data_IF_962631032975
#
_entry.id   IF_962631032975
#
_cell.length_a   1.000
_cell.length_b   1.000
_cell.length_c   1.000
_cell.angle_alpha   90.00
_cell.angle_beta   90.00
_cell.angle_gamma   90.00
#
_symmetry.space_group_name_H-M   'P 1'
#
loop_
_entity.id
_entity.type
_entity.pdbx_description
1 polymer ?
#
# COMPACT_ATOMS: atom_id res chain seq x y z
N UNK A 1 -20.11 -33.96 -2.99
CA UNK A 1 -18.18 -34.07 -3.22
C UNK A 1 -18.38 -33.18 -1.76
N UNK A 2 -18.19 -34.25 -0.77
CA UNK A 2 -18.31 -33.58 0.68
C UNK A 2 -16.22 -32.81 0.53
N UNK A 3 -15.84 -31.53 0.45
CA UNK A 3 -14.48 -30.89 0.05
C UNK A 3 -14.02 -31.56 2.05
N UNK A 4 -13.29 -32.35 2.32
CA UNK A 4 -12.81 -32.53 3.47
C UNK A 4 -11.56 -31.48 3.76
N UNK A 5 -11.87 -30.38 3.38
CA UNK A 5 -10.90 -28.61 3.67
C UNK A 5 -10.57 -29.35 5.36
N UNK A 6 -8.75 -29.63 5.66
CA UNK A 6 -8.42 -29.43 7.00
C UNK A 6 -8.66 -28.59 7.27
N UNK A 7 -9.21 -28.17 8.14
CA UNK A 7 -9.24 -27.06 8.97
C UNK A 7 -8.15 -26.17 9.33
N UNK A 8 -7.30 -27.33 9.88
CA UNK A 8 -6.12 -26.83 10.21
C UNK A 8 -5.32 -26.34 9.70
N UNK A 9 -5.13 -27.12 8.12
CA UNK A 9 -3.99 -26.38 7.03
C UNK A 9 -4.60 -24.65 6.85
N UNK A 10 -5.76 -24.86 6.55
CA UNK A 10 -6.51 -23.44 5.87
C UNK A 10 -6.41 -22.36 7.75
N UNK A 11 -6.23 -22.64 8.75
CA UNK A 11 -6.09 -21.80 9.52
C UNK A 11 -4.35 -21.76 10.20
N UNK A 12 -3.57 -22.68 9.43
CA UNK A 12 -1.57 -22.80 9.96
C UNK A 12 -1.69 -21.48 8.50
N UNK A 13 -2.67 -21.46 6.97
CA UNK A 13 -2.22 -20.91 5.97
C UNK A 13 -2.59 -19.76 6.34
N UNK A 14 -3.54 -19.16 6.76
CA UNK A 14 -4.44 -17.73 7.25
C UNK A 14 -3.30 -17.27 8.42
N UNK A 15 -2.51 -17.80 9.41
CA UNK A 15 -1.51 -17.34 10.36
C UNK A 15 -0.47 -17.07 9.72
N UNK A 16 -0.15 -18.05 8.60
CA UNK A 16 1.08 -18.02 7.77
C UNK A 16 1.31 -16.46 6.67
N UNK A 17 0.19 -16.54 6.01
CA UNK A 17 -0.42 -15.35 5.24
C UNK A 17 -0.05 -13.72 6.02
N UNK A 18 -0.94 -14.15 6.98
CA UNK A 18 -1.12 -12.60 7.81
C UNK A 18 -0.01 -12.79 8.39
N UNK A 19 0.92 -12.92 8.66
CA UNK A 19 2.39 -12.93 9.54
C UNK A 19 3.23 -12.11 8.13
N UNK A 20 3.53 -12.74 7.17
CA UNK A 20 3.76 -12.22 5.84
C UNK A 20 3.34 -10.55 5.45
N UNK A 21 2.24 -11.17 5.39
CA UNK A 21 1.43 -9.62 5.36
C UNK A 21 1.76 -8.28 6.04
N UNK A 22 1.98 -8.72 7.40
CA UNK A 22 2.49 -7.88 8.86
C UNK A 22 3.63 -7.17 7.95
N UNK A 23 4.75 -8.28 7.79
CA UNK A 23 5.89 -7.72 7.63
C UNK A 23 5.91 -6.79 6.43
N UNK A 24 5.14 -7.09 5.22
CA UNK A 24 5.12 -6.36 3.97
C UNK A 24 4.50 -5.00 4.57
N UNK A 25 3.39 -4.86 5.21
CA UNK A 25 2.85 -4.08 5.51
C UNK A 25 4.11 -2.84 6.18
N UNK A 26 4.44 -3.45 7.24
CA UNK A 26 5.72 -2.45 8.29
C UNK A 26 6.36 -1.94 6.94
N UNK A 27 7.07 -2.72 6.24
CA UNK A 27 8.03 -2.67 5.05
C UNK A 27 7.22 -1.11 4.41
N UNK A 28 5.97 -0.87 3.52
CA UNK A 28 5.44 -0.43 2.88
C UNK A 28 5.02 1.05 4.07
N UNK A 29 4.79 1.21 5.30
CA UNK A 29 5.11 2.10 5.85
C UNK A 29 5.86 2.65 6.03
N UNK A 30 7.23 2.25 6.36
CA UNK A 30 8.51 2.59 6.03
C UNK A 30 9.12 3.22 5.12
N UNK A 31 8.50 2.78 3.93
CA UNK A 31 8.76 3.58 2.85
C UNK A 31 8.13 4.94 2.40
N UNK A 32 7.03 4.49 2.56
CA UNK A 32 6.60 6.26 2.81
C UNK A 32 6.85 7.11 3.59
N UNK A 33 7.43 6.65 4.86
CA UNK A 33 7.74 7.96 5.63
C UNK A 33 9.46 7.98 5.12
N UNK A 34 9.96 7.37 4.42
CA UNK A 34 11.56 7.92 3.96
C UNK A 34 10.91 8.47 2.86
N UNK A 35 9.82 8.44 2.00
CA UNK A 35 9.65 9.44 1.04
C UNK A 35 8.65 10.34 1.19
N UNK A 36 8.09 10.60 2.54
CA UNK A 36 7.62 11.96 3.02
C UNK A 36 8.98 13.25 3.43
N UNK A 37 10.02 12.43 4.63
CA UNK A 37 11.14 12.60 4.68
C UNK A 37 11.79 13.97 3.30
N UNK A 38 12.54 12.89 2.69
CA UNK A 38 12.98 13.25 1.54
C UNK A 38 12.51 14.48 0.58
N UNK A 39 11.23 14.43 0.17
CA UNK A 39 9.93 15.27 0.28
C UNK A 39 9.67 16.61 0.46
N UNK A 40 10.61 16.50 1.61
CA UNK A 40 10.21 17.97 3.03
C UNK A 40 10.78 19.00 2.82
N UNK A 41 11.85 18.57 1.29
CA UNK A 41 12.51 20.11 1.27
C UNK A 41 12.25 21.07 0.02
N UNK A 42 11.34 20.44 -0.84
CA UNK A 42 10.93 20.75 -2.03
C UNK A 42 9.16 21.47 -1.21
N UNK A 43 8.93 21.37 -0.51
CA UNK A 43 7.73 21.61 -0.14
C UNK A 43 7.44 23.04 -0.39
N UNK A 44 7.42 23.64 -1.19
CA UNK A 44 7.34 25.36 -1.21
C UNK A 44 6.70 25.72 -2.51
N UNK A 45 7.26 24.48 -3.39
CA UNK A 45 6.99 25.34 -4.88
C UNK A 45 6.12 23.85 -5.75
N UNK A 46 6.34 22.99 -5.49
CA UNK A 46 5.53 21.26 -6.25
C UNK A 46 4.03 21.58 -5.96
N UNK A 47 3.10 21.81 -6.56
CA UNK A 47 1.86 21.47 -6.24
C UNK A 47 1.53 19.78 -5.81
N UNK A 48 0.82 19.76 -4.87
CA UNK A 48 -0.16 19.02 -4.24
C UNK A 48 -0.67 17.84 -5.19
N UNK A 49 0.46 16.90 -6.39
CA UNK A 49 -0.17 15.89 -6.77
C UNK A 49 1.00 14.96 -6.36
N UNK A 50 2.20 15.32 -5.59
CA UNK A 50 2.96 14.72 -5.26
C UNK A 50 3.07 13.31 -3.73
N UNK A 51 2.20 14.43 -3.55
CA UNK A 51 1.88 14.19 -1.55
C UNK A 51 1.01 12.58 -1.42
N UNK A 52 0.55 12.54 -2.34
CA UNK A 52 -0.72 11.55 -2.63
C UNK A 52 -0.05 10.38 -2.53
N UNK A 53 1.13 10.05 -3.30
CA UNK A 53 1.59 8.39 -3.45
C UNK A 53 2.14 8.54 -2.02
N UNK A 54 3.26 9.37 -1.47
CA UNK A 54 3.88 8.50 -0.60
C UNK A 54 2.46 8.47 0.83
N UNK A 55 1.59 9.44 1.08
CA UNK A 55 0.57 9.54 1.86
C UNK A 55 -0.25 8.22 2.09
N UNK A 56 -0.67 7.65 0.85
CA UNK A 56 -1.28 6.69 0.39
C UNK A 56 -0.50 5.30 0.46
N UNK A 57 0.37 4.76 0.31
CA UNK A 57 1.71 4.02 0.71
C UNK A 57 1.09 3.73 2.85
N UNK A 58 1.07 4.83 3.39
CA UNK A 58 1.61 4.84 4.93
C UNK A 58 -0.15 4.88 4.98
N UNK A 59 -1.27 4.92 4.46
CA UNK A 59 -2.65 4.87 4.34
C UNK A 59 -3.03 3.71 4.20
N UNK A 60 -2.56 3.20 3.68
CA UNK A 60 -2.77 1.83 2.94
C UNK A 60 -1.57 0.44 3.66
N UNK A 61 -0.55 0.55 4.21
CA UNK A 61 0.12 -0.08 5.00
C UNK A 61 -0.32 -0.15 6.49
N UNK A 62 -1.27 0.96 6.91
CA UNK A 62 -1.74 1.05 8.35
C UNK A 62 -3.22 0.13 8.35
N UNK A 63 -3.71 0.50 7.36
CA UNK A 63 -4.50 -0.32 6.98
C UNK A 63 -4.79 -2.32 6.56
N UNK A 64 -3.50 -2.37 6.46
CA UNK A 64 -3.08 -3.89 5.96
C UNK A 64 -2.85 -3.88 7.04
N UNK A 65 -1.70 -3.85 7.70
CA UNK A 65 -1.09 -3.98 9.26
C UNK A 65 -2.15 -4.02 10.29
N UNK A 66 -2.89 -3.23 10.42
CA UNK A 66 -4.56 -3.41 11.46
C UNK A 66 -5.30 -4.75 11.19
N UNK A 67 -4.95 -5.07 9.92
CA UNK A 67 -5.89 -6.25 9.41
C UNK A 67 -5.08 -7.30 9.82
N UNK A 68 -3.71 -7.40 9.10
CA UNK A 68 -3.17 -8.92 9.52
C UNK A 68 -2.73 -9.04 11.27
N UNK A 69 -3.31 -7.80 12.10
CA UNK A 69 -3.38 -8.18 13.15
C UNK A 69 -4.45 -8.93 13.67
N UNK A 70 -5.68 -8.46 13.16
CA UNK A 70 -7.01 -8.91 13.12
C UNK A 70 -7.20 -10.50 12.78
N UNK A 71 -6.59 -10.45 11.90
CA UNK A 71 -6.31 -12.03 11.17
C UNK A 71 -5.62 -12.84 12.45
N UNK A 72 -4.57 -12.42 12.70
CA UNK A 72 -4.11 -13.44 13.53
C UNK A 72 -4.77 -13.56 14.84
N UNK A 73 -5.53 -12.29 15.31
CA UNK A 73 -6.49 -12.75 16.67
C UNK A 73 -7.41 -13.95 15.83
N UNK A 74 -8.44 -13.48 15.11
CA UNK A 74 -9.15 -14.38 14.34
C UNK A 74 -8.63 -16.10 14.26
N UNK A 75 -7.67 -16.19 13.94
CA UNK A 75 -6.97 -17.44 13.94
C UNK A 75 -7.15 -18.31 15.77
N UNK A 76 -7.01 -17.49 16.44
CA UNK A 76 -7.21 -17.95 17.82
C UNK A 76 -8.47 -17.37 18.23
N UNK A 77 -9.15 -17.34 17.73
CA UNK A 77 -10.72 -17.52 18.45
C UNK A 77 -11.19 -18.93 17.25
N UNK A 78 -12.37 -19.86 17.71
CA UNK A 78 -12.67 -20.74 17.62
C UNK A 78 -14.40 -20.10 17.12
N UNK A 79 -14.62 -19.13 17.01
CA UNK A 79 -15.47 -18.92 16.68
C UNK A 79 -15.49 -18.63 15.30
N UNK A 80 -15.94 -19.80 14.18
CA UNK A 80 -15.96 -19.34 12.49
C UNK A 80 -16.86 -18.42 11.90
N UNK A 81 -17.41 -17.70 12.92
CA UNK A 81 -18.03 -16.63 12.37
C UNK A 81 -17.41 -15.25 12.00
N UNK A 82 -16.61 -15.31 13.39
CA UNK A 82 -15.16 -13.95 13.03
C UNK A 82 -14.30 -14.11 11.84
N UNK A 83 -13.71 -15.54 11.37
CA UNK A 83 -13.21 -15.59 10.65
C UNK A 83 -13.48 -15.58 9.30
N UNK A 84 -15.27 -15.39 9.07
CA UNK A 84 -16.02 -15.51 8.23
C UNK A 84 -15.77 -13.94 7.14
N UNK A 85 -16.49 -12.94 8.73
CA UNK A 85 -16.32 -11.68 8.19
C UNK A 85 -14.84 -11.17 7.91
N UNK A 86 -13.78 -11.51 8.76
CA UNK A 86 -12.44 -11.17 8.72
C UNK A 86 -12.35 -11.20 6.92
N UNK A 87 -12.46 -12.23 6.66
CA UNK A 87 -11.98 -13.42 4.84
C UNK A 87 -12.59 -11.92 3.96
N UNK A 88 -14.17 -12.10 3.88
CA UNK A 88 -15.21 -11.37 3.46
C UNK A 88 -14.27 -9.87 3.29
N UNK A 89 -14.55 -9.11 4.31
CA UNK A 89 -13.83 -7.57 4.62
C UNK A 89 -12.04 -7.73 3.75
N UNK A 90 -11.38 -8.54 4.10
CA UNK A 90 -10.10 -8.42 3.29
C UNK A 90 -10.14 -8.73 1.82
N UNK A 91 -10.94 -9.48 1.61
CA UNK A 91 -11.30 -9.76 0.34
C UNK A 91 -11.88 -8.85 -0.61
N UNK A 92 -12.79 -7.82 0.11
CA UNK A 92 -13.44 -6.60 -0.46
C UNK A 92 -12.08 -5.67 -0.50
N UNK A 93 -10.80 -5.56 0.02
CA UNK A 93 -9.89 -4.39 0.38
C UNK A 93 -9.05 -4.82 -0.69
N UNK A 94 -8.87 -6.46 -0.85
CA UNK A 94 -7.73 -6.72 -2.15
C UNK A 94 -8.66 -6.50 -3.72
N UNK A 95 -10.06 -6.50 -3.35
CA UNK A 95 -10.84 -5.84 -4.53
C UNK A 95 -10.63 -4.57 -4.91
N UNK A 96 -10.53 -3.72 -3.66
CA UNK A 96 -10.71 -2.48 -4.13
C UNK A 96 -9.32 -1.92 -4.30
N UNK A 97 -8.25 -2.72 -3.95
CA UNK A 97 -6.83 -2.09 -3.70
C UNK A 97 -6.15 -3.00 -5.69
N UNK A 98 -6.48 -4.60 -6.07
CA UNK A 98 -6.30 -4.52 -7.51
C UNK A 98 -7.64 -3.56 -8.41
N UNK A 99 -8.74 -2.72 -7.92
CA UNK A 99 -9.42 -1.87 -9.09
C UNK A 99 -8.45 -0.81 -8.89
N UNK A 100 -7.66 0.06 -7.78
CA UNK A 100 -6.84 0.91 -8.17
C UNK A 100 -5.75 1.09 -9.03
N UNK A 101 -5.20 -0.68 -8.73
CA UNK A 101 -3.90 -0.84 -9.35
C UNK A 101 -4.20 -0.95 -10.71
N UNK A 102 -5.44 -1.55 -11.40
CA UNK A 102 -5.68 -1.89 -12.62
C UNK A 102 -5.97 -0.21 -13.21
N UNK A 103 -6.34 0.32 -12.35
CA UNK A 103 -7.15 2.12 -12.87
C UNK A 103 -5.23 2.50 -13.06
N UNK A 104 -4.56 2.44 -12.37
CA UNK A 104 -3.58 3.05 -12.54
C UNK A 104 -2.30 2.67 -13.67
N UNK A 105 -2.49 1.29 -13.92
CA UNK A 105 -2.05 0.29 -14.86
C UNK A 105 -2.19 1.18 -16.30
N UNK A 106 -3.78 1.36 -16.05
CA UNK A 106 -3.89 1.59 -17.86
C UNK A 106 -3.76 3.04 -17.68
N UNK A 107 -3.98 4.55 -16.38
CA UNK A 107 -3.51 5.17 -16.74
C UNK A 107 -2.06 5.33 -17.13
N UNK A 108 -1.47 4.82 -16.79
CA UNK A 108 0.22 4.60 -16.90
C UNK A 108 0.63 4.36 -18.77
N UNK A 109 0.30 3.55 -19.18
CA UNK A 109 -0.45 3.68 -20.44
C UNK A 109 -0.65 4.89 -21.75
N UNK A 110 -1.55 5.08 -21.13
CA UNK A 110 -1.58 6.60 -21.54
C UNK A 110 -1.16 7.61 -21.20
N UNK A 111 -0.11 7.55 -20.32
CA UNK A 111 0.50 8.65 -19.67
C UNK A 111 1.91 8.86 -20.36
N UNK A 112 2.09 8.51 -21.39
CA UNK A 112 3.15 7.94 -22.37
C UNK A 112 3.92 9.55 -22.28
N UNK A 113 4.91 9.17 -21.47
CA UNK A 113 6.07 10.47 -21.69
C UNK A 113 5.84 11.90 -21.36
N UNK A 114 5.04 12.32 -21.62
CA UNK A 114 5.00 14.01 -21.36
C UNK A 114 4.40 14.06 -19.48
N UNK A 115 4.14 13.40 -19.07
CA UNK A 115 3.86 13.79 -17.24
C UNK A 115 4.67 13.51 -16.42
N UNK A 116 5.62 12.51 -17.13
CA UNK A 116 6.99 11.89 -15.96
C UNK A 116 7.95 12.77 -16.56
N UNK A 117 8.03 12.98 -17.64
CA UNK A 117 8.84 14.09 -18.09
C UNK A 117 9.23 15.71 -17.65
N UNK A 118 7.74 15.87 -17.69
CA UNK A 118 7.22 16.88 -17.10
C UNK A 118 7.74 17.27 -15.42
N UNK A 119 7.10 15.94 -15.02
CA UNK A 119 7.38 16.39 -13.11
C UNK A 119 8.88 15.52 -13.24
N UNK A 120 9.86 14.95 -13.59
CA UNK A 120 11.38 15.09 -13.41
C UNK A 120 11.79 16.27 -13.89
N UNK A 121 11.63 17.18 -14.84
CA UNK A 121 12.00 18.08 -15.12
C UNK A 121 11.90 19.64 -14.19
N UNK A 122 10.83 19.52 -13.80
CA UNK A 122 10.14 20.27 -12.68
C UNK A 122 10.93 19.86 -11.78
N UNK A 123 11.70 18.73 -11.05
CA UNK A 123 12.53 18.09 -10.23
C UNK A 123 14.19 18.86 -10.46
N UNK A 124 14.23 18.89 -11.52
CA UNK A 124 15.97 19.20 -12.47
C UNK A 124 16.07 20.68 -12.74
N UNK A 125 15.01 21.40 -12.79
CA UNK A 125 14.80 22.73 -12.77
C UNK A 125 14.88 23.29 -11.18
N UNK A 126 14.43 22.59 -10.24
CA UNK A 126 14.45 23.06 -8.67
C UNK A 126 15.70 22.66 -8.24
N UNK A 127 16.53 22.14 -8.68
CA UNK A 127 18.09 21.72 -8.47
C UNK A 127 18.74 22.68 -8.73
N UNK A 128 18.75 23.33 -9.98
CA UNK A 128 19.62 24.07 -10.41
C UNK A 128 19.40 26.05 -9.89
N UNK A 129 18.04 26.16 -9.21
CA UNK A 129 18.01 26.91 -8.68
C UNK A 129 18.33 27.17 -7.34
N UNK A 130 18.79 26.07 -6.66
CA UNK A 130 19.11 26.17 -5.19
C UNK A 130 20.38 26.72 -5.41
N UNK A 131 21.48 25.73 -6.50
CA UNK A 131 23.41 26.14 -6.78
C UNK A 131 23.62 27.52 -7.19
N UNK A 132 22.54 28.12 -7.76
CA UNK A 132 22.94 29.55 -8.23
C UNK A 132 22.39 30.72 -7.02
N UNK A 133 22.60 30.06 -5.62
CA UNK A 133 22.06 31.11 -4.84
C UNK A 133 23.57 31.38 -3.75
N UNK A 134 24.48 30.36 -3.92
CA UNK A 134 25.52 30.64 -3.66
C UNK A 134 26.85 31.22 -4.31
#
# INVERSE_FOLDING_TARGET
MKLQVNETAVRVALVAFNFIFSILSVALIALGVVYVDDLELPKKYIGLDFFELPTLLIVLGSLSFVASLAGCYCARTDSQRLTKFFIIFLSVLLALELTISLISFFNMSSVSNSKVRAAMRDELESDDSSEKAD
#
